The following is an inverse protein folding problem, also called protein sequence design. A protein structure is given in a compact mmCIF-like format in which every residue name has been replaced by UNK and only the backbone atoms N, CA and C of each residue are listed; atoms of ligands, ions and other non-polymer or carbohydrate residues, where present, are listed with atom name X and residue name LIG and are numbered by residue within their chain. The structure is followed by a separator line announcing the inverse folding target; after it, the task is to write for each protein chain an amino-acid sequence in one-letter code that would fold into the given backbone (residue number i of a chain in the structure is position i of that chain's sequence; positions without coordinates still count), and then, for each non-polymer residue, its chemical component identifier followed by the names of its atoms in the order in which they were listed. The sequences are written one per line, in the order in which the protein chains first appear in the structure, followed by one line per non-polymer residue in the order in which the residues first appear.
data_IF_255625722266
#
_entry.id   IF_255625722266
#
_cell.length_a   1.000
_cell.length_b   1.000
_cell.length_c   1.000
_cell.angle_alpha   90.00
_cell.angle_beta   90.00
_cell.angle_gamma   90.00
#
_symmetry.space_group_name_H-M   'P 1'
#
loop_
_entity.id
_entity.type
_entity.pdbx_description
1 polymer ?
#
# COMPACT_ATOMS: atom_id res chain seq x y z
N UNK A 1 4.06 21.96 -16.13
CA UNK A 1 3.00 21.59 -14.37
C UNK A 1 1.73 20.72 -15.18
N UNK A 2 0.92 21.72 -15.50
CA UNK A 2 -0.18 21.04 -15.79
C UNK A 2 -0.61 20.14 -16.44
N UNK A 3 0.35 19.87 -17.58
CA UNK A 3 0.31 18.93 -19.09
C UNK A 3 0.75 17.47 -18.26
N UNK A 4 1.73 17.66 -16.97
CA UNK A 4 2.00 16.43 -16.49
C UNK A 4 0.78 15.93 -15.39
N UNK A 5 0.38 16.41 -14.73
CA UNK A 5 -0.89 16.13 -13.97
C UNK A 5 -2.00 16.04 -14.50
N UNK A 6 -2.42 16.20 -15.60
CA UNK A 6 -3.26 15.95 -16.71
C UNK A 6 -2.93 14.77 -17.37
N UNK A 7 -1.75 14.32 -17.33
CA UNK A 7 -1.29 12.90 -18.04
C UNK A 7 -1.37 11.78 -16.60
N UNK A 8 -0.73 11.76 -15.85
CA UNK A 8 -0.74 11.39 -14.54
C UNK A 8 -1.45 10.45 -14.11
N UNK A 9 -2.94 11.12 -14.01
CA UNK A 9 -4.30 9.81 -13.93
C UNK A 9 -4.61 8.89 -14.54
N UNK A 10 -4.63 9.35 -15.85
CA UNK A 10 -4.97 7.64 -16.71
C UNK A 10 -3.90 7.30 -16.66
N UNK A 11 -2.23 7.50 -16.62
CA UNK A 11 -1.22 6.70 -16.14
C UNK A 11 -1.17 5.67 -15.25
N UNK A 12 -1.44 6.20 -14.01
CA UNK A 12 -1.77 5.54 -12.98
C UNK A 12 -2.78 4.70 -12.96
N UNK A 13 -3.99 5.13 -13.29
CA UNK A 13 -5.10 4.50 -13.73
C UNK A 13 -4.58 2.61 -14.42
N UNK A 14 -4.03 3.09 -15.56
CA UNK A 14 -3.31 1.86 -16.56
C UNK A 14 -2.31 0.80 -15.74
N UNK A 15 -1.29 2.03 -14.72
CA UNK A 15 -0.63 1.15 -14.31
C UNK A 15 -1.11 -0.10 -13.22
N UNK A 16 -1.74 0.69 -12.68
CA UNK A 16 -2.77 -0.23 -11.19
C UNK A 16 -3.21 -1.25 -11.88
N UNK A 17 -4.06 -1.27 -12.68
CA UNK A 17 -4.79 -1.98 -13.76
C UNK A 17 -3.49 -3.01 -14.10
N UNK A 18 -2.54 -2.95 -14.73
CA UNK A 18 -1.48 -3.92 -14.92
C UNK A 18 -1.12 -4.52 -14.11
N UNK A 19 -0.46 -4.16 -12.93
CA UNK A 19 -0.38 -4.33 -11.76
C UNK A 19 -1.46 -4.89 -11.25
N UNK A 20 -2.62 -5.16 -11.12
CA UNK A 20 -3.62 -5.76 -10.37
C UNK A 20 -3.87 -6.88 -11.31
N UNK A 21 -3.82 -7.00 -12.63
CA UNK A 21 -3.87 -8.32 -13.19
C UNK A 21 -2.48 -9.30 -13.27
N UNK A 22 -1.32 -8.80 -12.90
CA UNK A 22 -0.41 -9.46 -12.72
C UNK A 22 -0.33 -10.29 -11.55
N UNK A 23 -0.76 -9.40 -10.41
CA UNK A 23 -1.24 -9.73 -8.95
C UNK A 23 -2.20 -10.98 -9.04
N UNK A 24 -2.81 -10.39 -9.82
CA UNK A 24 -4.34 -11.41 -10.19
C UNK A 24 -4.00 -13.10 -10.83
N UNK A 25 -3.08 -12.96 -11.34
CA UNK A 25 -2.01 -14.27 -12.28
C UNK A 25 -1.55 -15.13 -11.04
N UNK A 26 -0.81 -14.07 -10.21
CA UNK A 26 0.02 -14.64 -9.00
C UNK A 26 -0.74 -15.31 -8.03
N UNK A 27 -1.88 -14.10 -7.45
CA UNK A 27 -2.62 -15.10 -6.37
C UNK A 27 -2.88 -15.97 -6.67
N UNK A 28 -3.84 -16.93 -8.37
CA UNK A 28 -4.24 -18.25 -8.63
C UNK A 28 -5.64 -18.20 -8.25
N UNK A 29 -6.25 -18.91 -7.30
CA UNK A 29 -7.06 -19.47 -6.61
C UNK A 29 -7.01 -18.39 -5.54
N UNK A 30 -6.58 -17.63 -4.96
CA UNK A 30 -6.77 -16.94 -3.64
C UNK A 30 -8.02 -16.07 -3.52
N UNK A 31 -8.43 -15.49 -2.37
CA UNK A 31 -9.50 -14.90 -2.44
C UNK A 31 -9.37 -13.35 -2.12
N UNK A 32 -9.44 -12.24 -3.10
CA UNK A 32 -8.83 -10.89 -2.28
C UNK A 32 -9.30 -10.71 -1.21
N UNK A 33 -8.60 -10.11 -0.11
CA UNK A 33 -9.30 -9.27 1.04
C UNK A 33 -9.52 -8.19 0.89
N UNK A 34 -7.88 -7.76 0.39
CA UNK A 34 -7.98 -6.20 0.55
C UNK A 34 -7.01 -5.30 -0.11
N UNK A 35 -7.02 -4.60 -0.90
CA UNK A 35 -6.26 -4.28 -2.02
C UNK A 35 -6.13 -2.43 -1.18
N UNK A 36 -4.69 -1.64 -1.65
CA UNK A 36 -4.60 -0.79 -1.43
C UNK A 36 -3.28 -0.08 -2.39
N UNK A 37 -3.76 1.22 -3.06
CA UNK A 37 -3.12 1.88 -3.80
C UNK A 37 -2.70 2.82 -2.01
N UNK A 38 -0.75 3.02 -2.33
CA UNK A 38 -0.29 3.51 -1.28
C UNK A 38 0.71 4.91 -1.68
N UNK A 39 0.58 5.75 -0.64
CA UNK A 39 1.78 6.51 -1.04
C UNK A 39 2.33 7.30 -0.07
N UNK A 40 3.51 8.25 -0.04
CA UNK A 40 4.32 9.10 0.61
C UNK A 40 3.82 9.88 1.28
N UNK A 41 4.24 10.93 2.15
CA UNK A 41 3.75 12.18 2.64
C UNK A 41 3.19 12.80 1.62
N UNK A 42 4.73 13.02 0.92
CA UNK A 42 5.27 13.91 -0.61
C UNK A 42 4.72 13.92 -1.97
N UNK A 43 3.88 12.85 -1.41
CA UNK A 43 2.98 12.17 -2.83
C UNK A 43 3.85 11.72 -3.71
N UNK A 44 5.03 11.40 -3.49
CA UNK A 44 5.94 10.92 -4.77
C UNK A 44 6.06 9.72 -4.69
N UNK A 45 6.18 8.60 -3.79
CA UNK A 45 6.07 7.44 -4.29
C UNK A 45 4.09 7.11 -4.53
N UNK A 46 3.97 5.45 -4.61
CA UNK A 46 2.96 5.06 -5.16
C UNK A 46 3.99 3.39 -5.11
N UNK A 47 2.78 2.67 -4.44
CA UNK A 47 2.71 1.24 -4.52
C UNK A 47 1.42 0.35 -4.33
N UNK A 48 1.45 -0.46 -5.07
CA UNK A 48 0.20 -1.32 -5.18
C UNK A 48 0.48 -2.65 -3.93
N UNK A 49 -0.68 -2.42 -2.95
CA UNK A 49 -0.12 -3.60 -1.94
C UNK A 49 -1.61 -4.47 -1.62
N UNK A 50 -1.64 -5.97 -1.66
CA UNK A 50 -2.78 -6.40 -2.11
C UNK A 50 -2.48 -7.69 -0.75
N UNK A 51 -3.76 -7.88 0.42
CA UNK A 51 -3.92 -9.10 0.58
C UNK A 51 -4.64 -10.13 0.35
N UNK A 52 -4.49 -11.92 0.36
CA UNK A 52 -5.53 -12.32 0.53
C UNK A 52 -6.27 -13.03 1.86
N UNK A 53 -7.41 -13.62 1.48
CA UNK A 53 -7.96 -14.39 2.89
C UNK A 53 -6.72 -15.86 2.84
N UNK A 54 -6.16 -16.21 2.08
CA UNK A 54 -5.50 -17.79 2.26
C UNK A 54 -3.93 -17.12 2.84
N UNK A 55 -3.22 -15.97 2.24
CA UNK A 55 -2.43 -15.62 2.81
C UNK A 55 -2.12 -14.73 4.28
N UNK A 56 -3.57 -14.21 4.76
CA UNK A 56 -3.47 -13.99 5.35
C UNK A 56 -3.38 -15.30 7.05
N UNK A 57 -4.47 -16.12 6.48
CA UNK A 57 -4.72 -17.28 7.02
C UNK A 57 -3.30 -18.21 7.15
N UNK A 58 -2.15 -17.95 6.42
CA UNK A 58 -1.40 -18.41 6.22
C UNK A 58 -0.56 -18.11 7.66
N UNK A 59 -0.31 -16.53 7.72
CA UNK A 59 0.14 -15.84 8.79
C UNK A 59 -0.09 -16.18 10.01
N UNK A 60 -1.88 -15.92 10.05
CA UNK A 60 -2.30 -16.26 11.29
C UNK A 60 -1.87 -17.63 11.72
N UNK A 61 -1.96 -18.27 11.14
CA UNK A 61 -1.24 -19.45 11.75
C UNK A 61 0.12 -19.85 12.21
N UNK A 62 1.34 -19.02 11.39
CA UNK A 62 2.25 -18.51 12.02
C UNK A 62 2.42 -17.99 13.07
N UNK A 63 1.46 -17.03 13.93
CA UNK A 63 1.18 -15.77 14.72
C UNK A 63 1.14 -17.09 15.63
N UNK A 64 0.15 -18.23 16.04
CA UNK A 64 -0.14 -19.42 17.00
C UNK A 64 1.07 -19.87 17.19
N UNK A 65 2.34 -19.90 17.07
CA UNK A 65 3.65 -20.46 17.45
C UNK A 65 4.30 -19.94 19.26
N UNK A 66 4.51 -21.07 20.04
CA UNK A 66 5.24 -20.49 21.17
C UNK A 66 5.65 -18.91 21.49
N UNK A 67 6.60 -19.19 20.24
CA UNK A 67 7.50 -18.50 20.45
C UNK A 67 7.01 -16.99 20.27
N UNK A 68 6.16 -16.76 18.87
CA UNK A 68 5.74 -15.69 18.42
C UNK A 68 4.58 -15.36 19.27
N UNK A 69 4.07 -16.11 20.02
CA UNK A 69 2.43 -15.40 21.14
C UNK A 69 3.41 -14.79 22.08
N UNK A 70 4.76 -15.50 22.61
CA UNK A 70 5.73 -15.06 23.73
C UNK A 70 6.32 -13.54 22.93
N UNK A 71 6.18 -13.41 22.40
CA UNK A 71 6.28 -11.90 21.46
C UNK A 71 5.47 -10.89 21.53
N UNK A 72 4.02 -11.45 20.90
CA UNK A 72 2.67 -10.51 20.71
C UNK A 72 2.42 -10.58 22.14
N UNK A 73 2.95 -11.03 23.67
CA UNK A 73 2.74 -10.62 24.71
C UNK A 73 3.36 -9.22 25.52
N UNK A 74 4.11 -8.98 25.18
CA UNK A 74 5.30 -7.76 24.93
C UNK A 74 4.09 -6.71 24.28
N UNK A 75 3.97 -6.72 23.49
CA UNK A 75 3.26 -5.62 22.94
C UNK A 75 1.85 -5.23 23.11
N UNK A 76 0.77 -6.51 23.48
CA UNK A 76 -0.77 -6.49 23.76
C UNK A 76 -1.37 -7.40 24.57
N UNK A 77 -2.47 -6.96 25.27
CA UNK A 77 -3.37 -7.84 26.10
C UNK A 77 -2.89 -8.86 26.66
N UNK A 78 -2.74 -9.97 27.09
CA UNK A 78 -3.17 -11.20 27.28
C UNK A 78 -4.49 -11.79 26.91
N UNK A 79 -5.42 -11.21 27.13
CA UNK A 79 -6.44 -11.39 26.45
C UNK A 79 -6.82 -11.63 25.12
N UNK A 80 -6.32 -10.24 24.68
CA UNK A 80 -6.07 -10.08 22.74
C UNK A 80 -5.18 -11.66 22.36
N UNK A 81 -4.01 -11.38 23.31
CA UNK A 81 -3.09 -12.62 22.08
C UNK A 81 -3.62 -14.33 23.11
N UNK A 82 -4.26 -14.37 24.09
CA UNK A 82 -5.66 -15.88 24.37
C UNK A 82 -6.26 -15.98 22.84
N UNK A 83 -6.85 -15.12 22.26
CA UNK A 83 -7.85 -14.77 21.33
C UNK A 83 -7.26 -15.42 19.64
N UNK A 84 -6.05 -14.84 20.38
CA UNK A 84 -4.53 -15.41 18.88
C UNK A 84 -4.42 -16.27 18.71
N UNK A 85 -4.58 -16.96 20.10
CA UNK A 85 -3.44 -18.46 20.19
C UNK A 85 -4.57 -19.58 19.58
N UNK A 86 -6.09 -18.89 20.64
CA UNK A 86 -7.33 -20.01 19.99
C UNK A 86 -7.72 -19.66 18.58
N UNK A 87 -6.92 -18.77 17.85
CA UNK A 87 -8.02 -18.29 16.91
C UNK A 87 -9.20 -17.77 16.60
N UNK A 88 -9.30 -17.62 17.66
CA UNK A 88 -11.27 -16.64 17.06
C UNK A 88 -10.42 -15.34 17.17
N UNK A 89 -9.49 -14.35 17.05
CA UNK A 89 -9.03 -13.61 16.50
C UNK A 89 -7.76 -13.62 15.62
N UNK A 90 -7.86 -12.57 14.70
CA UNK A 90 -6.64 -12.45 13.24
C UNK A 90 -6.15 -10.84 13.93
N UNK A 91 -4.76 -11.17 14.18
CA UNK A 91 -3.85 -10.03 14.10
C UNK A 91 -3.91 -9.42 12.32
N UNK A 92 -3.52 -10.54 12.32
CA UNK A 92 -2.79 -9.55 10.37
C UNK A 92 -4.11 -9.57 9.81
N UNK A 93 -5.21 -9.34 10.01
CA UNK A 93 -6.22 -8.55 9.25
C UNK A 93 -6.41 -6.92 9.47
N UNK A 94 -5.65 -6.70 10.27
CA UNK A 94 -5.76 -5.39 10.76
C UNK A 94 -4.34 -4.53 11.54
N UNK A 95 -3.26 -5.78 11.18
CA UNK A 95 -2.13 -4.70 10.86
C UNK A 95 -1.45 -4.17 9.76
N UNK A 96 -1.07 -3.55 9.20
CA UNK A 96 -1.16 -3.09 7.92
C UNK A 96 0.53 -3.28 7.50
N UNK A 97 1.59 -3.63 8.17
CA UNK A 97 2.52 -3.63 8.42
C UNK A 97 2.76 -4.84 7.36
N UNK A 98 2.44 -5.46 7.08
CA UNK A 98 2.57 -6.69 6.04
C UNK A 98 1.67 -6.79 4.98
N UNK A 99 2.14 -6.44 3.62
CA UNK A 99 1.22 -7.71 2.54
C UNK A 99 1.66 -8.39 1.87
N UNK A 100 1.18 -9.66 1.43
CA UNK A 100 1.62 -10.37 0.53
C UNK A 100 1.90 -10.46 -0.34
N UNK A 101 1.31 -9.74 -1.45
CA UNK A 101 1.71 -9.10 -2.56
C UNK A 101 1.49 -7.86 -2.68
N UNK A 102 2.02 -7.53 -4.26
CA UNK A 102 2.33 -6.28 -4.57
C UNK A 102 2.85 -6.22 -5.63
N UNK A 103 2.54 -4.99 -6.63
CA UNK A 103 2.93 -4.41 -8.07
C UNK A 103 4.42 -4.90 -8.50
N UNK A 104 5.38 -4.88 -7.40
CA UNK A 104 7.54 -5.20 -7.41
C UNK A 104 8.01 -3.99 -7.64
N UNK A 105 9.26 -3.89 -7.79
CA UNK A 105 10.11 -3.18 -7.90
C UNK A 105 10.39 -2.56 -9.56
N UNK A 106 9.73 -3.24 -9.97
CA UNK A 106 10.03 -2.98 -11.73
C UNK A 106 8.82 -3.07 -12.72
N UNK A 107 7.33 -2.44 -11.46
CA UNK A 107 6.37 -1.84 -12.39
C UNK A 107 5.98 -0.35 -12.85
N UNK A 108 5.11 -0.25 -13.51
CA UNK A 108 4.71 0.75 -13.84
C UNK A 108 4.56 1.75 -13.15
N UNK A 109 4.03 1.68 -11.67
CA UNK A 109 3.96 2.81 -10.50
C UNK A 109 5.24 3.27 -10.04
N UNK A 110 6.37 1.96 -9.81
CA UNK A 110 7.74 2.69 -9.94
C UNK A 110 7.99 3.21 -10.79
N UNK A 111 8.07 3.31 -12.35
CA UNK A 111 8.52 4.36 -13.14
C UNK A 111 7.58 5.51 -13.18
N UNK A 112 6.23 5.69 -12.99
CA UNK A 112 5.58 6.57 -12.20
C UNK A 112 5.89 7.22 -11.29
N UNK A 113 6.74 6.58 -9.99
CA UNK A 113 6.91 7.29 -8.42
C UNK A 113 8.32 8.06 -9.09
N UNK A 114 8.88 7.27 -10.00
CA UNK A 114 10.82 8.02 -10.22
C UNK A 114 10.45 8.75 -10.92
N UNK A 115 8.97 9.33 -11.66
CA UNK A 115 8.46 10.33 -12.71
C UNK A 115 8.37 11.74 -11.98
N UNK A 116 7.35 11.40 -10.76
CA UNK A 116 6.90 11.86 -9.14
C UNK A 116 8.45 12.45 -8.62
N UNK A 117 9.38 12.22 -8.46
CA UNK A 117 10.42 12.34 -8.13
C UNK A 117 11.61 13.03 -8.62
N UNK A 118 11.73 13.25 -9.84
CA UNK A 118 12.33 13.87 -10.75
C UNK A 118 11.32 15.33 -10.54
N UNK A 119 10.28 15.48 -10.74
CA UNK A 119 9.17 16.37 -10.77
C UNK A 119 9.78 17.57 -9.55
N UNK A 120 9.66 16.40 -8.53
CA UNK A 120 9.47 16.97 -7.10
C UNK A 120 11.12 18.47 -6.75
N UNK A 121 12.07 16.77 -7.41
CA UNK A 121 13.57 17.90 -7.42
C UNK A 121 13.66 18.88 -8.46
N UNK A 122 12.73 19.26 -9.50
CA UNK A 122 12.76 20.71 -9.84
C UNK A 122 11.79 21.72 -9.64
N UNK A 123 11.37 21.02 -8.73
CA UNK A 123 10.12 22.07 -7.81
C UNK A 123 11.02 22.37 -6.26
N UNK A 124 11.88 21.63 -5.58
CA UNK A 124 12.49 22.35 -4.79
C UNK A 124 13.62 23.14 -4.81
N UNK A 125 13.14 23.51 -6.10
CA UNK A 125 14.28 24.83 -6.30
C UNK A 125 13.10 26.19 -6.84
N UNK A 126 11.85 26.05 -6.67
CA UNK A 126 11.35 26.61 -6.70
C UNK A 126 10.62 27.20 -5.89
N UNK A 127 9.84 29.17 -5.67
CA UNK A 127 9.14 29.48 -5.13
C UNK A 127 7.88 28.95 -3.90
N UNK A 128 8.20 28.98 -2.69
CA UNK A 128 7.14 28.63 -1.66
C UNK A 128 5.65 28.30 -2.52
N UNK A 129 5.23 30.00 -3.15
CA UNK A 129 3.97 29.61 -3.46
C UNK A 129 3.38 28.32 -4.72
N UNK A 130 4.05 28.26 -5.41
CA UNK A 130 4.28 27.21 -6.62
C UNK A 130 4.33 25.94 -6.14
N UNK A 131 5.01 25.48 -5.01
CA UNK A 131 5.06 24.47 -4.18
C UNK A 131 3.73 24.03 -3.95
N UNK A 132 3.03 24.79 -2.87
CA UNK A 132 1.73 24.69 -2.21
C UNK A 132 0.47 24.49 -2.95
N UNK A 133 0.76 25.04 -4.10
CA UNK A 133 -0.58 25.09 -5.52
C UNK A 133 -0.48 23.59 -5.70
N UNK A 134 0.91 22.90 -5.98
CA UNK A 134 1.05 21.50 -7.13
C UNK A 134 0.61 20.23 -5.97
N UNK A 135 1.00 20.80 -4.44
CA UNK A 135 0.56 19.73 -3.42
C UNK A 135 -0.90 19.92 -3.33
N UNK A 136 -1.62 21.13 -3.19
CA UNK A 136 -3.12 21.02 -2.92
C UNK A 136 -3.36 20.03 -3.94
N UNK A 137 -2.75 20.53 -5.31
CA UNK A 137 -3.60 19.55 -6.97
C UNK A 137 -3.44 18.12 -6.63
N UNK A 138 -2.20 17.73 -6.27
CA UNK A 138 -2.06 16.34 -5.25
C UNK A 138 -3.23 15.82 -3.73
N UNK A 139 -3.41 16.55 -3.27
CA UNK A 139 -4.27 15.93 -2.00
C UNK A 139 -5.26 15.95 -2.30
N UNK A 140 -5.85 16.77 -3.65
CA UNK A 140 -7.16 16.75 -4.19
C UNK A 140 -7.48 15.65 -4.86
N UNK A 141 -6.71 15.34 -5.47
CA UNK A 141 -6.63 14.10 -6.27
C UNK A 141 -6.63 12.96 -5.47
N UNK A 142 -5.94 12.38 -4.50
CA UNK A 142 -5.97 11.64 -3.63
C UNK A 142 -6.70 11.65 -2.74
N UNK A 143 -7.88 12.35 -1.97
CA UNK A 143 -9.12 12.65 -1.78
C UNK A 143 -9.88 11.90 -2.49
N UNK A 144 -10.31 12.10 -3.79
CA UNK A 144 -11.18 10.77 -4.85
C UNK A 144 -11.09 9.22 -4.38
N UNK A 145 -9.53 8.94 -4.21
CA UNK A 145 -9.59 7.36 -3.83
C UNK A 145 -10.43 7.25 -2.50
N UNK A 146 -10.50 8.06 -1.74
CA UNK A 146 -10.56 8.17 0.22
C UNK A 146 -12.06 8.16 0.39
N UNK A 147 -13.33 7.82 -0.83
CA UNK A 147 -14.45 8.09 -0.67
C UNK A 147 -15.46 6.93 -0.71
#
# INVERSE_FOLDING_TARGET
MEQFFLGLQPDIEKAVRHAMEKIRREIGKEHIYSAALVTDSDCITLFLAVNTEEALAKRDKADRTPERLAELQKYWPKELVDQVADGSFSLSRYVPDEWDYSDGTDSELNQISNQLYDQEATLSDADDDIYDEVHEQFQTWTGFFNG
#
